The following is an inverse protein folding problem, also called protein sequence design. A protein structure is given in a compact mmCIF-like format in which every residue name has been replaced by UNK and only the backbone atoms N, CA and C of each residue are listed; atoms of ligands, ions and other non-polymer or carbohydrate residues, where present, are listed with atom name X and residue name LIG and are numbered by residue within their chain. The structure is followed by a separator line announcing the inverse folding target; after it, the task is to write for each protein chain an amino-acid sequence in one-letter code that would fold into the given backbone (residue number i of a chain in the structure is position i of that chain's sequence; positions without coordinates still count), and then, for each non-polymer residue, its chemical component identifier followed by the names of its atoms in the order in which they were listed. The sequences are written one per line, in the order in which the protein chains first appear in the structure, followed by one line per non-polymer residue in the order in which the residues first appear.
data_IF_482017673240
#
_entry.id   IF_482017673240
#
_cell.length_a   1.000
_cell.length_b   1.000
_cell.length_c   1.000
_cell.angle_alpha   90.00
_cell.angle_beta   90.00
_cell.angle_gamma   90.00
#
_symmetry.space_group_name_H-M   'P 1'
#
loop_
_entity.id
_entity.type
_entity.pdbx_description
1 polymer ?
#
# COMPACT_ATOMS: atom_id res chain seq x y z
N UNK A 1 -13.98 6.94 -38.50
CA UNK A 1 -12.73 7.93 -37.16
C UNK A 1 -12.66 6.35 -36.34
N UNK A 2 -11.53 6.17 -35.96
CA UNK A 2 -10.83 5.35 -34.85
C UNK A 2 -10.75 6.14 -33.91
N UNK A 3 -12.14 6.33 -32.91
CA UNK A 3 -11.62 6.58 -31.77
C UNK A 3 -10.54 5.61 -30.79
N UNK A 4 -9.43 6.39 -31.12
CA UNK A 4 -8.39 5.35 -29.76
C UNK A 4 -9.01 5.37 -28.70
N UNK A 5 -9.25 4.24 -28.23
CA UNK A 5 -9.87 3.76 -27.39
C UNK A 5 -8.59 4.03 -26.27
N UNK A 6 -8.83 5.57 -25.00
CA UNK A 6 -8.28 5.95 -23.81
C UNK A 6 -7.62 4.57 -23.04
N UNK A 7 -6.58 4.09 -23.00
CA UNK A 7 -6.18 3.55 -22.35
C UNK A 7 -6.36 3.42 -20.95
N UNK A 8 -6.46 4.64 -20.68
CA UNK A 8 -6.10 5.48 -19.43
C UNK A 8 -7.38 5.77 -18.30
N UNK A 9 -8.56 6.07 -19.28
CA UNK A 9 -10.19 6.25 -18.90
C UNK A 9 -10.85 4.86 -17.98
N UNK A 10 -11.24 5.41 -16.87
CA UNK A 10 -11.57 4.10 -16.03
C UNK A 10 -13.08 3.94 -16.53
N UNK A 11 -13.81 2.44 -16.64
CA UNK A 11 -14.91 1.83 -16.96
C UNK A 11 -15.22 1.48 -15.85
N UNK A 12 -16.37 1.63 -15.63
CA UNK A 12 -17.33 0.72 -14.39
C UNK A 12 -17.40 -0.20 -13.77
N UNK A 13 -16.91 -0.87 -14.51
CA UNK A 13 -16.02 -2.21 -13.89
C UNK A 13 -14.61 -2.57 -13.22
N UNK A 14 -13.95 -1.37 -13.89
CA UNK A 14 -12.75 -1.03 -13.15
C UNK A 14 -12.78 -0.35 -11.78
N UNK A 15 -14.16 0.73 -11.41
CA UNK A 15 -14.38 1.15 -10.48
C UNK A 15 -14.97 -0.01 -9.33
N UNK A 16 -15.72 -1.08 -9.79
CA UNK A 16 -15.96 -1.80 -8.64
C UNK A 16 -15.07 -3.15 -8.78
N UNK A 17 -14.66 -3.18 -9.21
CA UNK A 17 -13.02 -4.08 -9.40
C UNK A 17 -12.30 -3.18 -8.39
N UNK A 18 -11.75 -1.84 -8.23
CA UNK A 18 -10.90 -1.06 -7.17
C UNK A 18 -11.65 -1.53 -6.05
N UNK A 19 -13.23 -0.80 -6.06
CA UNK A 19 -13.82 -0.80 -4.72
C UNK A 19 -13.89 -2.16 -3.78
N UNK A 20 -14.16 -3.28 -4.58
CA UNK A 20 -14.14 -4.58 -4.07
C UNK A 20 -12.86 -4.83 -3.61
N UNK A 21 -11.70 -5.04 -3.84
CA UNK A 21 -10.42 -5.13 -3.69
C UNK A 21 -9.65 -4.09 -2.66
N UNK A 22 -10.17 -2.60 -2.72
CA UNK A 22 -9.87 -2.06 -1.21
C UNK A 22 -10.80 -2.05 -0.11
N UNK A 23 -11.88 -2.68 -0.10
CA UNK A 23 -12.57 -3.17 1.10
C UNK A 23 -12.34 -4.15 1.53
N UNK A 24 -12.10 -5.40 1.06
CA UNK A 24 -11.24 -6.81 1.22
C UNK A 24 -9.95 -6.40 1.47
N UNK A 25 -9.29 -5.14 1.01
CA UNK A 25 -7.66 -4.95 1.84
C UNK A 25 -7.83 -4.28 3.11
N UNK A 26 -9.12 -3.69 3.34
CA UNK A 26 -9.52 -2.72 4.55
C UNK A 26 -9.83 -3.66 5.44
N UNK A 27 -10.76 -4.98 5.16
CA UNK A 27 -11.08 -6.08 5.77
C UNK A 27 -9.29 -6.57 6.75
N UNK A 28 -8.69 -6.79 5.84
CA UNK A 28 -7.37 -7.21 6.12
C UNK A 28 -6.29 -6.16 7.26
N UNK A 29 -6.84 -4.77 6.92
CA UNK A 29 -6.03 -3.54 8.33
C UNK A 29 -6.41 -3.61 9.19
N UNK A 30 -7.86 -4.21 9.19
CA UNK A 30 -8.52 -4.21 10.72
C UNK A 30 -7.87 -5.36 11.26
N UNK A 31 -7.42 -6.63 10.66
CA UNK A 31 -7.30 -8.12 11.23
C UNK A 31 -5.64 -7.62 11.60
N UNK A 32 -4.55 -6.37 10.74
CA UNK A 32 -3.57 -6.37 10.99
C UNK A 32 -3.15 -5.61 12.36
N UNK A 33 -4.48 -4.74 12.90
CA UNK A 33 -4.24 -3.66 13.72
C UNK A 33 -4.30 -3.97 14.44
N UNK A 34 -5.02 -5.46 15.13
CA UNK A 34 -4.93 -6.66 16.00
C UNK A 34 -3.76 -7.20 15.98
N UNK A 35 -2.99 -7.79 14.86
CA UNK A 35 -1.90 -8.38 14.67
C UNK A 35 -0.97 -7.61 15.11
N UNK A 36 -0.49 -6.86 14.54
CA UNK A 36 0.45 -5.83 14.23
C UNK A 36 1.28 -5.92 16.24
N UNK A 37 0.85 -5.36 16.69
CA UNK A 37 1.25 -4.87 18.08
C UNK A 37 2.25 -6.45 18.41
N UNK A 38 1.14 -7.33 18.92
CA UNK A 38 2.14 -8.77 19.24
C UNK A 38 3.29 -8.66 18.93
N UNK A 39 3.28 -8.73 17.32
CA UNK A 39 4.22 -9.52 16.04
C UNK A 39 5.21 -8.35 15.62
N UNK A 40 5.01 -7.63 16.40
CA UNK A 40 5.79 -6.18 15.79
C UNK A 40 7.06 -5.86 17.38
N UNK A 41 6.09 -5.74 18.45
CA UNK A 41 6.77 -5.35 19.58
C UNK A 41 8.34 -5.99 20.16
N UNK A 42 8.49 -7.38 19.75
CA UNK A 42 9.41 -8.04 19.93
C UNK A 42 10.50 -7.97 18.97
N UNK A 43 9.98 -7.22 17.71
CA UNK A 43 11.49 -6.90 16.89
C UNK A 43 11.99 -5.17 17.00
N UNK A 44 11.09 -4.96 17.93
CA UNK A 44 11.02 -2.94 18.17
C UNK A 44 11.93 -3.41 19.75
N UNK A 45 11.78 -4.40 19.99
CA UNK A 45 12.84 -4.55 21.16
C UNK A 45 14.58 -5.23 21.29
N UNK A 46 14.45 -5.98 19.87
CA UNK A 46 15.81 -6.66 19.51
C UNK A 46 16.16 -5.33 18.55
N UNK A 47 15.53 -4.30 18.34
CA UNK A 47 16.58 -3.33 17.13
C UNK A 47 15.49 -2.05 17.06
N UNK A 48 15.27 -0.99 17.92
CA UNK A 48 14.42 0.28 17.62
C UNK A 48 14.35 0.73 16.35
N UNK A 49 13.33 0.51 15.52
CA UNK A 49 13.34 0.57 14.39
C UNK A 49 12.95 -0.40 13.59
N UNK A 50 12.88 -1.35 14.39
CA UNK A 50 12.27 -3.00 12.93
C UNK A 50 11.35 -3.11 13.03
N UNK A 51 9.74 -2.56 14.14
CA UNK A 51 8.78 -2.59 14.31
C UNK A 51 8.41 -2.28 12.95
N UNK A 52 8.68 -1.39 11.83
CA UNK A 52 8.69 -1.14 11.02
C UNK A 52 8.30 -1.59 9.67
N UNK A 53 9.09 -3.10 9.92
CA UNK A 53 9.02 -3.91 8.84
C UNK A 53 7.73 -4.39 9.02
N UNK A 54 6.83 -4.67 9.80
CA UNK A 54 5.07 -4.97 9.58
C UNK A 54 4.65 -3.87 8.58
N UNK A 55 4.67 -2.50 8.43
CA UNK A 55 4.21 -1.52 7.63
C UNK A 55 3.66 -2.04 6.18
N UNK A 56 4.04 -2.92 5.31
CA UNK A 56 4.24 -3.14 4.29
C UNK A 56 2.75 -3.49 3.77
N UNK A 57 2.29 -4.51 4.78
CA UNK A 57 0.65 -4.98 5.24
C UNK A 57 0.17 -3.86 4.98
N UNK A 58 -0.20 -2.56 5.27
CA UNK A 58 -1.29 -1.35 5.74
C UNK A 58 -0.76 -0.81 4.52
N UNK A 59 0.01 -1.01 3.60
CA UNK A 59 0.14 -0.36 2.01
C UNK A 59 -0.34 -1.30 1.03
N UNK A 60 -1.03 -2.55 1.43
CA UNK A 60 -1.69 -3.54 0.51
C UNK A 60 -2.53 -2.96 -0.81
N UNK A 61 -3.49 -2.66 -0.31
CA UNK A 61 -4.63 -2.19 -0.11
C UNK A 61 -4.45 -0.93 -1.69
N UNK A 62 -3.64 -0.37 -2.04
CA UNK A 62 -3.00 0.28 -3.16
C UNK A 62 -2.47 -0.16 -4.17
N UNK A 63 -1.55 -1.21 -3.57
CA UNK A 63 -0.25 -1.80 -4.41
C UNK A 63 -1.51 -2.68 -4.94
N UNK A 64 -2.22 -3.62 -4.53
CA UNK A 64 -3.01 -4.84 -5.12
C UNK A 64 -4.35 -4.25 -6.26
N UNK A 65 -4.77 -3.15 -5.56
CA UNK A 65 -5.49 -1.99 -6.65
C UNK A 65 -5.47 -1.67 -7.79
N UNK A 66 -3.92 -1.12 -7.73
CA UNK A 66 -2.95 -1.01 -8.85
C UNK A 66 -2.77 -1.60 -9.79
N UNK A 67 -2.24 -2.67 -9.40
CA UNK A 67 -1.43 -3.92 -10.01
C UNK A 67 -3.05 -4.60 -10.66
N UNK A 68 -4.21 -4.62 -10.21
CA UNK A 68 -5.68 -5.36 -10.55
C UNK A 68 -5.77 -4.55 -11.93
N UNK A 69 -6.60 -3.34 -11.01
CA UNK A 69 -7.01 -2.35 -12.23
C UNK A 69 -6.23 -1.60 -13.27
N UNK A 70 -4.67 -1.19 -13.68
CA UNK A 70 -4.00 -0.84 -14.08
C UNK A 70 -4.43 0.46 -14.91
N UNK A 71 -4.31 1.32 -13.71
CA UNK A 71 -5.25 2.94 -14.30
C UNK A 71 -4.20 3.67 -13.55
N UNK A 72 -4.70 5.34 -13.87
CA UNK A 72 -4.06 6.41 -13.25
C UNK A 72 -5.02 6.45 -11.78
N UNK A 73 -4.43 6.54 -10.51
CA UNK A 73 -5.59 6.78 -9.52
C UNK A 73 -5.50 5.14 -8.57
N UNK A 74 -5.42 4.67 -9.09
CA UNK A 74 -6.05 3.35 -8.78
C UNK A 74 -5.25 2.66 -7.40
N UNK A 75 -3.91 3.27 -7.55
CA UNK A 75 -3.07 2.78 -6.22
C UNK A 75 -3.83 4.03 -4.88
N UNK A 76 -3.94 5.06 -4.98
CA UNK A 76 -4.61 5.93 -4.72
C UNK A 76 -5.91 5.55 -3.80
N UNK A 77 -6.87 5.59 -4.55
CA UNK A 77 -8.10 5.45 -4.35
C UNK A 77 -8.27 3.67 -3.49
N UNK A 78 -7.57 2.43 -4.22
CA UNK A 78 -7.10 1.54 -3.25
C UNK A 78 -6.96 1.96 -1.73
N UNK A 79 -5.69 2.58 -1.61
CA UNK A 79 -5.07 2.73 -0.33
C UNK A 79 -6.17 3.64 0.62
N UNK A 80 -6.54 4.68 0.09
CA UNK A 80 -7.86 5.43 0.47
C UNK A 80 -9.16 4.84 1.31
N UNK A 81 -9.63 3.83 0.31
CA UNK A 81 -10.99 2.94 0.38
C UNK A 81 -10.54 1.84 1.75
N UNK A 82 -9.83 1.17 1.35
CA UNK A 82 -9.07 0.27 2.33
C UNK A 82 -8.46 0.93 4.07
N UNK A 83 -8.21 2.03 4.00
CA UNK A 83 -7.99 2.86 5.26
C UNK A 83 -9.19 3.60 5.87
N UNK A 84 -10.36 3.60 4.65
CA UNK A 84 -11.64 4.15 5.29
C UNK A 84 -12.16 3.19 5.75
N UNK A 85 -12.38 1.97 5.19
CA UNK A 85 -12.88 0.53 5.82
C UNK A 85 -12.55 0.37 7.33
N UNK A 86 -10.92 0.57 7.42
CA UNK A 86 -10.60 0.00 8.77
C UNK A 86 -10.69 1.29 9.74
N UNK A 87 -10.91 2.61 9.06
CA UNK A 87 -10.82 3.45 10.06
C UNK A 87 -12.88 3.43 10.84
N UNK A 88 -13.61 3.25 9.51
CA UNK A 88 -14.78 2.83 10.12
C UNK A 88 -15.36 1.42 11.24
N UNK A 89 -14.35 0.51 10.65
CA UNK A 89 -14.92 -0.92 11.73
C UNK A 89 -13.97 -0.11 13.34
N UNK A 90 -13.34 0.44 13.29
CA UNK A 90 -12.32 1.41 14.36
C UNK A 90 -11.20 0.98 14.00
N UNK A 91 -9.98 1.50 14.64
CA UNK A 91 -8.45 1.98 14.83
C UNK A 91 -8.29 2.62 15.84
N UNK A 92 -6.99 2.21 16.72
CA UNK A 92 -6.58 3.21 17.66
C UNK A 92 -6.27 4.83 16.95
N UNK A 93 -6.03 5.03 15.63
CA UNK A 93 -5.48 6.18 15.37
C UNK A 93 -6.83 7.20 14.85
N UNK A 94 -8.13 6.37 14.39
CA UNK A 94 -9.16 7.28 14.59
C UNK A 94 -8.83 7.72 12.74
N UNK A 95 -9.67 9.54 12.50
CA UNK A 95 -9.76 10.02 11.47
C UNK A 95 -8.31 9.61 10.59
N UNK A 96 -7.16 10.15 11.23
CA UNK A 96 -5.62 10.34 11.05
C UNK A 96 -5.44 8.90 9.39
N UNK A 97 -6.08 8.20 9.93
CA UNK A 97 -5.89 6.51 9.18
C UNK A 97 -6.02 7.47 7.70
N UNK A 98 -7.13 7.65 7.08
CA UNK A 98 -7.47 8.58 6.14
C UNK A 98 -6.47 9.40 5.40
N UNK A 99 -5.62 10.02 5.90
CA UNK A 99 -4.63 10.94 6.00
C UNK A 99 -3.16 9.49 5.54
N UNK A 100 -2.70 8.94 6.65
CA UNK A 100 -2.33 7.70 5.82
C UNK A 100 -2.60 6.93 4.97
N UNK A 101 -4.04 6.53 4.55
CA UNK A 101 -3.87 5.73 2.93
C UNK A 101 -4.10 6.68 1.96
N UNK A 102 -4.00 8.49 2.00
CA UNK A 102 -4.51 9.29 1.11
C UNK A 102 -2.72 9.39 0.56
N UNK A 103 -1.40 9.61 1.53
CA UNK A 103 -0.38 9.43 1.75
C UNK A 103 0.65 8.10 1.01
N UNK A 104 -0.22 7.39 1.87
CA UNK A 104 0.98 5.66 1.39
C UNK A 104 0.06 5.73 -0.34
N UNK A 105 -0.95 5.85 -0.54
CA UNK A 105 -1.47 5.44 -1.81
C UNK A 105 -0.80 6.28 -2.97
N UNK A 106 -0.14 7.91 -2.73
CA UNK A 106 0.16 8.53 -3.49
C UNK A 106 1.47 8.02 -3.63
N UNK A 107 2.30 7.80 -2.46
CA UNK A 107 3.44 7.13 -2.77
C UNK A 107 3.85 6.01 -3.58
N UNK A 108 2.59 4.80 -3.92
CA UNK A 108 2.77 3.76 -4.72
C UNK A 108 2.41 4.24 -5.84
N UNK A 109 1.51 5.51 -6.03
CA UNK A 109 0.97 6.01 -7.59
C UNK A 109 1.84 6.81 -7.60
N UNK A 110 2.89 7.81 -7.58
CA UNK A 110 3.54 8.46 -8.39
C UNK A 110 4.79 7.35 -9.07
N UNK A 111 4.99 5.92 -7.64
CA UNK A 111 5.89 5.67 -8.50
C UNK A 111 5.30 4.87 -10.13
N UNK A 112 3.96 4.48 -10.22
CA UNK A 112 3.40 4.12 -11.40
C UNK A 112 3.62 5.46 -12.30
N UNK A 113 3.24 6.19 -12.07
CA UNK A 113 3.21 7.44 -12.53
C UNK A 113 4.62 7.69 -13.36
N UNK A 114 5.61 7.76 -12.75
CA UNK A 114 6.66 7.91 -13.20
C UNK A 114 7.18 6.21 -14.81
N UNK A 115 6.68 5.34 -14.56
CA UNK A 115 6.62 4.52 -15.26
C UNK A 115 5.66 4.63 -16.53
N UNK A 116 5.04 6.21 -16.37
CA UNK A 116 3.77 6.24 -17.55
C UNK A 116 2.62 5.26 -17.52
N UNK A 117 2.65 4.65 -16.14
CA UNK A 117 1.36 3.46 -16.24
C UNK A 117 1.73 2.64 -17.19
N UNK A 118 2.88 1.72 -17.59
CA UNK A 118 3.54 1.40 -18.70
C UNK A 118 3.83 -0.28 -18.26
N UNK A 119 4.53 -0.02 -16.61
CA UNK A 119 5.28 -1.22 -15.92
C UNK A 119 3.92 -1.84 -15.17
N UNK A 120 3.96 -2.80 -15.16
CA UNK A 120 2.98 -3.46 -14.00
C UNK A 120 3.93 -4.85 -13.49
N UNK A 121 4.94 -4.90 -13.88
CA UNK A 121 5.74 -6.38 -13.33
C UNK A 121 6.30 -6.29 -11.93
N UNK A 122 6.90 -7.43 -11.49
CA UNK A 122 7.34 -7.68 -10.17
C UNK A 122 8.36 -6.48 -9.59
N UNK A 123 8.66 -5.57 -10.95
CA UNK A 123 9.97 -4.72 -10.50
C UNK A 123 9.33 -3.20 -10.10
N UNK A 124 8.06 -3.04 -11.09
CA UNK A 124 7.32 -2.16 -10.66
C UNK A 124 6.95 -1.84 -10.13
N UNK A 125 6.31 -3.09 -9.46
CA UNK A 125 5.19 -3.30 -7.78
C UNK A 125 6.35 -3.28 -6.76
N UNK A 126 7.71 -3.75 -6.55
CA UNK A 126 8.86 -3.30 -5.28
C UNK A 126 9.05 -2.16 -5.74
N UNK A 127 9.28 -0.94 -6.42
CA UNK A 127 9.69 0.30 -6.41
C UNK A 127 8.61 0.95 -5.90
N UNK A 128 7.16 0.25 -6.53
CA UNK A 128 6.06 0.98 -5.85
C UNK A 128 5.43 0.95 -4.65
N UNK A 129 5.75 0.16 -3.85
CA UNK A 129 5.92 -0.62 -2.90
C UNK A 129 6.65 0.00 -1.78
N UNK A 130 8.23 0.18 -2.56
CA UNK A 130 8.98 0.46 -1.54
C UNK A 130 8.81 2.55 -1.94
N UNK A 131 8.30 2.91 -2.32
CA UNK A 131 7.61 4.19 -2.92
C UNK A 131 6.50 4.56 -1.44
N UNK A 132 5.81 3.50 -1.39
CA UNK A 132 4.42 3.88 -0.59
C UNK A 132 5.20 3.74 0.54
N UNK A 133 6.11 3.13 0.91
CA UNK A 133 7.45 2.62 2.21
C UNK A 133 7.89 3.80 2.92
N UNK A 134 8.48 4.80 1.87
CA UNK A 134 8.98 5.92 2.10
C UNK A 134 7.82 6.88 2.32
N UNK A 135 6.68 6.73 1.66
CA UNK A 135 5.69 7.88 2.21
C UNK A 135 4.94 8.09 3.73
N UNK A 136 4.99 6.26 4.28
CA UNK A 136 4.87 6.08 5.78
C UNK A 136 5.58 6.52 6.43
N UNK A 137 7.04 5.87 5.84
CA UNK A 137 7.84 6.83 6.91
C UNK A 137 8.42 7.87 7.28
N UNK A 138 8.21 8.51 6.39
CA UNK A 138 7.84 10.33 6.81
C UNK A 138 6.66 10.66 7.57
N UNK A 139 5.67 10.08 7.29
CA UNK A 139 4.49 10.69 7.90
C UNK A 139 4.61 9.80 9.68
N UNK A 140 5.19 8.84 9.96
CA UNK A 140 5.60 8.42 11.17
C UNK A 140 6.77 9.47 11.92
N UNK A 141 7.74 9.50 11.52
CA UNK A 141 8.70 9.87 11.84
C UNK A 141 8.77 11.23 11.51
N UNK A 142 7.78 11.99 11.17
CA UNK A 142 7.04 13.67 11.47
C UNK A 142 6.03 13.64 12.47
N UNK A 143 5.06 12.83 12.30
CA UNK A 143 3.79 13.08 13.62
C UNK A 143 4.12 12.05 14.37
N UNK A 144 4.74 10.78 14.78
CA UNK A 144 4.79 10.19 16.14
C UNK A 144 6.33 10.27 16.42
N UNK A 145 7.47 10.18 15.66
CA UNK A 145 8.63 10.08 16.27
C UNK A 145 9.83 11.34 15.79
N UNK A 146 8.60 12.46 15.81
CA UNK A 146 9.53 13.92 15.94
C UNK A 146 10.70 14.05 16.98
N UNK A 147 11.91 14.47 16.50
CA UNK A 147 12.91 14.55 17.13
C UNK A 147 13.32 12.81 18.22
N UNK A 148 13.42 11.91 17.46
CA UNK A 148 13.89 10.60 17.20
C UNK A 148 15.17 10.86 17.12
N UNK A 149 16.29 10.24 17.59
CA UNK A 149 17.66 9.55 17.41
C UNK A 149 17.81 9.41 15.86
N UNK A 150 18.79 10.50 15.27
CA UNK A 150 19.62 9.66 14.06
C UNK A 150 19.40 8.33 13.70
N UNK A 151 20.19 7.36 14.11
CA UNK A 151 20.25 5.85 14.76
C UNK A 151 18.67 5.24 14.30
N UNK A 152 17.96 5.42 15.09
CA UNK A 152 16.36 4.81 15.01
C UNK A 152 15.49 5.54 13.66
N UNK A 153 15.87 6.97 13.41
CA UNK A 153 15.13 7.44 12.33
C UNK A 153 15.50 6.36 10.87
N UNK A 154 17.04 6.09 10.52
CA UNK A 154 17.41 5.13 10.05
C UNK A 154 17.10 4.14 9.64
N UNK A 155 16.62 3.44 11.02
CA UNK A 155 16.66 2.01 10.97
C UNK A 155 14.67 1.89 10.12
N UNK A 156 14.51 2.62 10.65
CA UNK A 156 13.14 2.75 10.80
C UNK A 156 12.56 3.13 9.16
N UNK A 157 13.35 3.92 8.60
CA UNK A 157 12.73 4.57 6.98
C UNK A 157 13.45 3.13 6.63
N UNK A 158 14.51 2.68 6.70
CA UNK A 158 14.45 1.55 6.01
C UNK A 158 14.07 0.23 6.45
N UNK A 159 13.39 -0.39 7.37
CA UNK A 159 12.72 -1.37 7.40
C UNK A 159 10.93 -0.97 6.99
N UNK A 160 10.67 0.33 7.02
CA UNK A 160 9.87 0.53 6.55
C UNK A 160 9.32 0.56 4.70
N UNK A 161 10.77 0.85 4.08
CA UNK A 161 11.14 0.66 2.91
C UNK A 161 11.02 -0.61 2.63
N UNK A 162 12.07 -1.62 3.28
CA UNK A 162 12.38 -2.78 2.80
C UNK A 162 10.81 -3.66 2.45
N UNK A 163 9.73 -3.62 4.19
CA UNK A 163 8.76 -3.62 4.17
C UNK A 163 7.72 -3.57 3.21
N UNK A 164 7.60 -2.14 2.91
CA UNK A 164 6.68 -1.96 1.56
C UNK A 164 7.42 -2.55 0.22
N UNK A 165 8.46 -2.51 -0.34
CA UNK A 165 9.20 -3.35 -0.99
C UNK A 165 8.74 -4.54 -0.71
N UNK A 166 8.74 -5.37 -0.57
CA UNK A 166 8.55 -6.72 -0.14
C UNK A 166 7.21 -7.04 -0.04
N UNK A 167 6.50 -7.06 1.23
CA UNK A 167 5.02 -7.54 1.60
C UNK A 167 4.58 -6.45 0.70
N UNK A 168 4.59 -5.22 0.38
CA UNK A 168 3.32 -4.63 0.05
C UNK A 168 3.54 -4.96 -1.60
N UNK A 169 4.72 -4.68 -2.18
CA UNK A 169 4.69 -5.13 -3.35
C UNK A 169 5.23 -6.03 -4.02
N UNK A 170 6.08 -6.90 -3.65
CA UNK A 170 5.93 -7.93 -4.48
C UNK A 170 5.02 -9.12 -3.67
N UNK A 171 4.13 -8.81 -2.71
CA UNK A 171 3.33 -9.31 -2.17
C UNK A 171 2.06 -9.63 -2.53
N UNK A 172 1.56 -8.09 -3.24
CA UNK A 172 0.67 -7.68 -3.90
C UNK A 172 0.74 -8.14 -5.78
N UNK A 173 2.32 -8.39 -6.17
CA UNK A 173 1.94 -8.73 -7.22
C UNK A 173 1.88 -10.66 -7.05
N UNK A 174 2.62 -11.02 -6.47
CA UNK A 174 2.19 -12.39 -6.22
C UNK A 174 0.79 -12.70 -5.84
N UNK A 175 0.01 -12.04 -5.52
CA UNK A 175 -1.21 -12.17 -4.66
C UNK A 175 -2.15 -12.02 -6.35
N UNK A 176 -1.69 -11.13 -7.00
CA UNK A 176 -2.62 -10.52 -8.16
C UNK A 176 -2.19 -11.48 -9.36
N UNK A 177 -0.58 -12.52 -9.78
CA UNK A 177 -0.38 -13.58 -9.96
C UNK A 177 -1.24 -14.76 -10.25
N UNK A 178 -1.52 -14.60 -8.11
CA UNK A 178 -2.00 -16.32 -8.37
C UNK A 178 -3.85 -16.28 -8.98
N UNK A 179 -4.08 -14.98 -8.83
CA UNK A 179 -5.62 -14.77 -8.85
C UNK A 179 -5.64 -14.67 -10.44
N UNK A 180 -4.71 -14.26 -11.42
CA UNK A 180 -4.90 -14.94 -12.66
C UNK A 180 -4.45 -16.11 -13.31
N UNK A 181 -3.82 -17.00 -12.52
CA UNK A 181 -3.71 -18.28 -12.81
C UNK A 181 -5.00 -19.07 -12.46
N UNK A 182 -5.46 -18.23 -11.00
CA UNK A 182 -6.83 -19.23 -10.85
C UNK A 182 -7.92 -18.79 -11.57
N UNK A 183 -8.05 -17.83 -13.05
CA UNK A 183 -8.80 -17.18 -13.35
C UNK A 183 -10.10 -16.18 -13.25
N UNK A 184 -9.48 -15.96 -11.62
CA UNK A 184 -10.45 -15.07 -11.19
C UNK A 184 -9.82 -13.47 -11.68
N UNK A 185 -9.10 -13.29 -12.31
CA UNK A 185 -8.73 -12.03 -13.06
C UNK A 185 -8.49 -12.57 -14.99
N UNK A 186 -8.91 -11.76 -15.36
CA UNK A 186 -8.44 -11.34 -16.83
C UNK A 186 -7.54 -10.37 -16.92
N UNK A 187 -6.52 -10.29 -17.24
CA UNK A 187 -5.03 -9.24 -17.71
C UNK A 187 -4.58 -9.49 -19.16
#
# INVERSE_FOLDING_TARGET
MNTAVNRFAWRPRDIVLASVVGVVAGGLFVLWNIANVPLLEPLGALLPGFQALGHGVWLMGGLLTALIVRKPGAALYGEILASTVSALVGNQWGVITLVYGAVQGLGAELIFALFAYRAWGWIAALVAGAGSGVAMAALDLTLFYAGAGASFMTIYGISSVVSGALLAGLGSWAITRALVKAGALRQ
#
